data_IF_143548685840
#
_entry.id   IF_143548685840
#
_cell.length_a   1.000
_cell.length_b   1.000
_cell.length_c   1.000
_cell.angle_alpha   90.00
_cell.angle_beta   90.00
_cell.angle_gamma   90.00
#
_symmetry.space_group_name_H-M   'P 1'
#
loop_
_entity.id
_entity.type
_entity.pdbx_description
1 polymer ?
#
# COMPACT_ATOMS: atom_id res chain seq x y z
N UNK A 1 -8.84 -17.35 -7.67
CA UNK A 1 -8.34 -16.31 -7.31
C UNK A 1 -8.25 -15.85 -5.87
N UNK A 2 -8.96 -15.92 -4.63
CA UNK A 2 -9.40 -15.87 -3.70
C UNK A 2 -9.45 -17.31 -2.78
N UNK A 3 -8.38 -18.28 -2.76
CA UNK A 3 -8.22 -19.41 -2.38
C UNK A 3 -8.71 -19.04 -0.77
N UNK A 4 -8.88 -19.82 -0.14
CA UNK A 4 -9.28 -20.01 1.55
C UNK A 4 -8.38 -19.96 2.32
N UNK A 5 -6.82 -20.24 1.68
CA UNK A 5 -5.58 -20.39 2.57
C UNK A 5 -5.18 -18.87 2.11
N UNK A 6 -5.45 -18.06 1.23
CA UNK A 6 -5.06 -16.58 1.21
C UNK A 6 -6.52 -15.80 1.85
N UNK A 7 -7.32 -15.94 1.95
CA UNK A 7 -8.65 -15.38 3.32
C UNK A 7 -8.00 -15.56 4.52
N UNK A 8 -7.44 -16.66 4.93
CA UNK A 8 -7.04 -17.16 6.14
C UNK A 8 -5.89 -16.50 6.48
N UNK A 9 -5.02 -16.20 5.67
CA UNK A 9 -3.11 -15.25 5.72
C UNK A 9 -4.22 -14.03 5.81
N UNK A 10 -4.88 -13.54 4.87
CA UNK A 10 -5.41 -11.88 4.95
C UNK A 10 -5.89 -11.42 6.39
N UNK A 11 -6.54 -13.06 7.49
CA UNK A 11 -7.47 -12.34 8.45
C UNK A 11 -6.35 -12.64 9.43
N UNK A 12 -5.25 -13.69 9.40
CA UNK A 12 -4.34 -13.62 10.35
C UNK A 12 -3.53 -11.70 10.59
N UNK A 13 -3.35 -11.23 9.31
CA UNK A 13 -2.67 -10.16 8.65
C UNK A 13 -3.93 -9.18 9.47
N UNK A 14 -4.93 -9.03 9.67
CA UNK A 14 -6.04 -8.21 10.10
C UNK A 14 -5.94 -8.15 11.42
N UNK A 15 -5.46 -9.72 11.87
CA UNK A 15 -5.55 -10.06 13.42
C UNK A 15 -4.48 -9.64 14.08
N UNK A 16 -2.75 -9.60 13.05
CA UNK A 16 -1.88 -8.99 13.86
C UNK A 16 -1.99 -7.51 13.97
N UNK A 17 -1.81 -6.67 12.62
CA UNK A 17 -2.63 -5.49 12.74
C UNK A 17 -3.05 -4.77 13.79
N UNK A 18 -4.47 -5.38 13.79
CA UNK A 18 -5.39 -4.66 15.27
C UNK A 18 -5.12 -5.24 16.52
N UNK A 19 -3.99 -5.92 16.61
CA UNK A 19 -3.55 -6.56 17.93
C UNK A 19 -2.08 -5.25 17.99
N UNK A 20 -1.63 -5.03 17.07
CA UNK A 20 -0.37 -3.97 16.82
C UNK A 20 -1.55 -2.64 17.31
N UNK A 21 -2.65 -2.38 16.89
CA UNK A 21 -3.57 -1.17 17.30
C UNK A 21 -3.07 -0.40 15.72
N UNK A 22 -2.54 -1.31 14.81
CA UNK A 22 -2.31 0.03 13.45
C UNK A 22 -3.85 -0.59 12.63
N UNK A 23 -4.45 -1.08 13.21
CA UNK A 23 -6.06 -0.67 12.45
C UNK A 23 -7.43 -1.19 13.45
N UNK A 24 -8.38 -0.89 12.89
CA UNK A 24 -9.60 -0.72 13.41
C UNK A 24 -10.20 -1.95 13.40
N UNK A 25 -10.29 -2.77 12.68
CA UNK A 25 -10.14 -4.13 11.55
C UNK A 25 -10.23 -5.07 12.28
N UNK A 26 -11.50 -6.21 12.04
CA UNK A 26 -11.84 -7.51 12.45
C UNK A 26 -12.16 -8.17 11.55
N UNK A 27 -11.97 -9.86 11.43
CA UNK A 27 -12.39 -10.49 10.53
C UNK A 27 -13.27 -11.37 10.60
N UNK A 28 -15.05 -11.78 10.10
CA UNK A 28 -16.01 -12.15 10.09
C UNK A 28 -15.96 -13.50 9.28
N UNK A 29 -14.88 -14.62 10.14
CA UNK A 29 -14.83 -15.75 9.34
C UNK A 29 -16.22 -16.56 8.76
N UNK A 30 -17.01 -16.43 9.26
CA UNK A 30 -18.64 -16.76 8.44
C UNK A 30 -18.96 -16.28 7.04
N UNK A 31 -18.50 -14.74 7.26
CA UNK A 31 -18.90 -13.92 5.85
C UNK A 31 -17.95 -13.74 5.03
N UNK A 32 -16.78 -14.04 5.12
CA UNK A 32 -15.30 -13.61 5.20
C UNK A 32 -15.43 -12.12 4.55
N UNK A 33 -15.94 -11.33 5.82
CA UNK A 33 -15.90 -10.07 5.61
C UNK A 33 -14.94 -9.07 6.81
N UNK A 34 -14.66 -7.60 6.63
CA UNK A 34 -13.97 -7.03 7.50
C UNK A 34 -15.25 -6.60 8.35
N UNK A 35 -15.10 -6.46 9.52
CA UNK A 35 -16.01 -5.28 10.08
C UNK A 35 -15.01 -4.50 11.28
N UNK A 36 -15.73 -3.26 12.24
CA UNK A 36 -15.10 -2.67 12.70
C UNK A 36 -16.04 -2.58 14.10
N UNK A 37 -15.41 -2.14 15.22
CA UNK A 37 -15.63 -2.22 16.62
C UNK A 37 -15.32 -0.65 16.79
N UNK A 38 -16.44 0.11 18.31
CA UNK A 38 -16.17 1.21 18.53
C UNK A 38 -14.84 1.49 19.40
N UNK A 39 -14.62 -0.16 20.10
CA UNK A 39 -13.63 -0.34 20.74
C UNK A 39 -11.81 -0.13 20.12
N UNK A 40 -11.99 -0.70 18.66
CA UNK A 40 -10.86 -0.85 18.10
C UNK A 40 -10.81 0.34 17.32
N UNK A 41 -11.40 1.17 16.96
CA UNK A 41 -11.55 2.55 16.32
C UNK A 41 -10.84 3.31 17.23
N UNK A 42 -11.84 3.63 18.44
CA UNK A 42 -10.54 4.45 19.70
C UNK A 42 -9.05 4.17 19.73
N UNK A 43 -8.98 2.98 19.85
CA UNK A 43 -7.53 2.26 20.36
C UNK A 43 -6.83 3.07 19.04
N UNK A 44 -7.43 2.45 17.65
CA UNK A 44 -6.29 2.66 16.43
C UNK A 44 -6.26 4.71 16.54
N UNK A 45 -7.63 5.85 16.58
CA UNK A 45 -7.64 7.18 16.77
C UNK A 45 -6.41 7.29 18.00
N UNK A 46 -6.51 6.82 19.23
CA UNK A 46 -5.34 6.46 19.93
C UNK A 46 -3.79 6.72 19.61
N UNK A 47 -3.64 5.78 18.94
CA UNK A 47 -2.70 5.27 18.19
C UNK A 47 -1.80 5.86 16.96
N UNK A 48 -2.82 6.99 16.09
CA UNK A 48 -2.80 8.05 15.63
C UNK A 48 -2.63 8.95 16.17
N UNK A 49 -2.59 9.56 17.16
CA UNK A 49 -2.68 10.35 17.67
C UNK A 49 -1.43 11.02 18.70
N UNK A 50 -0.87 9.32 19.09
CA UNK A 50 0.88 8.97 19.47
C UNK A 50 1.38 9.46 18.40
N UNK A 51 1.30 8.45 17.20
CA UNK A 51 2.29 8.88 16.16
C UNK A 51 2.16 10.60 15.39
N UNK A 52 1.05 11.09 16.07
CA UNK A 52 1.28 12.72 15.59
C UNK A 52 2.48 13.62 16.57
N UNK A 53 2.08 13.27 18.00
CA UNK A 53 3.12 13.48 18.79
C UNK A 53 4.52 12.88 18.41
N UNK A 54 4.46 11.75 17.91
CA UNK A 54 6.08 11.25 17.74
C UNK A 54 6.48 12.03 16.88
N UNK A 55 5.64 12.39 15.38
CA UNK A 55 5.94 13.13 14.34
C UNK A 55 6.07 14.85 14.44
N UNK A 56 5.74 15.24 15.50
CA UNK A 56 5.72 16.58 16.11
C UNK A 56 7.21 16.90 16.64
N UNK A 57 7.64 15.61 17.43
CA UNK A 57 8.53 15.48 18.24
C UNK A 57 9.93 15.61 17.17
N UNK A 58 10.02 14.54 16.16
CA UNK A 58 10.62 14.65 15.27
C UNK A 58 10.85 15.84 14.57
N UNK A 59 9.95 16.72 14.10
CA UNK A 59 9.88 17.73 13.49
C UNK A 59 10.20 18.83 14.33
N UNK A 60 10.21 18.99 15.56
CA UNK A 60 10.96 20.33 16.26
C UNK A 60 12.36 19.81 16.19
N UNK A 61 12.68 18.43 16.89
CA UNK A 61 14.28 17.87 16.95
C UNK A 61 15.31 18.25 15.62
N UNK A 62 13.93 18.10 15.10
CA UNK A 62 15.03 18.11 13.51
C UNK A 62 15.38 19.80 13.10
N UNK A 63 14.41 20.58 13.54
CA UNK A 63 14.48 22.33 13.15
C UNK A 63 15.36 22.58 14.50
N UNK A 64 15.35 22.08 15.87
CA UNK A 64 16.23 22.55 16.60
C UNK A 64 17.83 22.12 16.17
N UNK A 65 18.24 21.31 15.49
CA UNK A 65 19.62 20.74 14.87
C UNK A 65 20.15 21.78 13.78
N UNK A 66 18.75 22.14 12.98
CA UNK A 66 19.19 22.59 11.74
C UNK A 66 19.88 24.33 12.48
N UNK A 67 18.51 24.30 13.06
CA UNK A 67 18.87 26.18 13.77
C UNK A 67 20.11 26.14 14.74
N UNK A 68 20.69 25.16 15.97
CA UNK A 68 21.59 25.05 16.42
C UNK A 68 22.77 24.42 16.40
N UNK A 69 23.11 23.51 15.24
CA UNK A 69 24.25 22.25 15.43
C UNK A 69 24.62 22.57 14.00
N UNK A 70 24.72 23.43 13.12
CA UNK A 70 24.89 23.27 12.03
C UNK A 70 26.15 22.54 11.14
N UNK A 71 26.96 22.09 12.41
CA UNK A 71 27.88 21.42 12.03
C UNK A 71 27.55 20.02 11.88
N UNK A 72 26.50 19.49 12.54
CA UNK A 72 26.34 18.07 12.58
C UNK A 72 25.05 17.71 11.34
N UNK A 73 25.14 17.38 10.41
CA UNK A 73 24.75 17.34 8.62
C UNK A 73 24.49 16.35 8.64
N UNK A 74 24.90 15.16 9.25
CA UNK A 74 24.49 13.73 9.44
C UNK A 74 23.38 13.61 10.21
N UNK A 75 23.28 13.83 11.14
CA UNK A 75 22.13 13.81 12.35
C UNK A 75 21.06 14.67 11.80
N UNK A 76 21.51 15.51 11.43
CA UNK A 76 20.31 16.46 10.56
C UNK A 76 19.24 15.60 9.67
N UNK A 77 20.15 15.08 8.67
CA UNK A 77 20.06 14.24 7.77
C UNK A 77 18.81 13.17 7.71
N UNK A 78 19.85 12.70 9.04
CA UNK A 78 19.21 10.67 9.95
C UNK A 78 17.44 11.66 10.01
N UNK A 79 17.96 12.01 11.14
CA UNK A 79 16.37 13.15 12.09
C UNK A 79 15.37 13.23 10.18
N UNK A 80 15.45 14.23 9.18
CA UNK A 80 14.94 14.52 8.04
C UNK A 80 14.36 13.17 7.53
N UNK A 81 15.51 12.19 6.97
CA UNK A 81 14.80 10.58 6.88
C UNK A 81 13.88 10.04 7.19
N UNK A 82 13.88 10.26 8.57
CA UNK A 82 12.77 9.78 9.69
C UNK A 82 11.34 10.35 9.45
N UNK A 83 11.51 11.81 9.64
CA UNK A 83 10.47 13.00 9.38
C UNK A 83 9.24 12.42 8.51
N UNK A 84 10.42 12.44 7.25
CA UNK A 84 9.78 12.39 5.95
C UNK A 84 8.96 10.72 5.79
N UNK A 85 9.71 9.27 6.48
CA UNK A 85 9.02 8.41 6.86
C UNK A 85 7.97 8.45 7.53
N UNK A 86 7.56 8.90 8.75
CA UNK A 86 6.70 8.94 9.66
C UNK A 86 5.53 10.06 8.74
N UNK A 87 5.90 10.81 8.01
CA UNK A 87 4.57 11.39 7.25
C UNK A 87 4.44 10.49 6.51
N UNK A 88 5.16 9.84 5.50
CA UNK A 88 4.73 9.29 4.63
C UNK A 88 3.65 8.00 5.24
N UNK A 89 3.89 7.36 6.55
CA UNK A 89 3.48 6.56 7.44
C UNK A 89 1.93 6.84 7.57
N UNK A 90 1.98 8.32 8.25
CA UNK A 90 0.72 9.22 8.84
C UNK A 90 -0.10 9.03 7.54
N UNK A 91 0.31 9.20 6.58
CA UNK A 91 -0.61 9.43 4.99
C UNK A 91 -1.28 8.46 4.70
N UNK A 92 -0.46 7.19 4.43
CA UNK A 92 -1.19 5.68 4.58
C UNK A 92 -2.37 5.00 5.69
N UNK A 93 -1.64 5.48 7.14
CA UNK A 93 -2.75 5.24 7.91
C UNK A 93 -3.78 6.27 7.85
N UNK A 94 -3.96 7.07 8.10
CA UNK A 94 -4.78 8.17 7.73
C UNK A 94 -6.59 7.82 7.48
N UNK A 95 -6.56 7.35 6.16
CA UNK A 95 -7.72 6.25 5.31
C UNK A 95 -8.01 5.42 6.25
N UNK A 96 -7.63 4.65 6.93
CA UNK A 96 -7.61 3.46 7.72
C UNK A 96 -8.33 3.76 8.90
N UNK A 97 -8.48 5.32 9.73
CA UNK A 97 -8.60 5.50 10.87
C UNK A 97 -9.53 6.75 11.01
N UNK A 98 -9.50 6.98 9.82
CA UNK A 98 -10.71 8.06 9.69
C UNK A 98 -11.89 7.46 8.89
N UNK A 99 -11.47 7.21 7.83
CA UNK A 99 -12.36 6.72 6.42
C UNK A 99 -12.71 5.26 7.07
N UNK A 100 -12.43 4.77 8.28
CA UNK A 100 -12.78 3.61 7.80
C UNK A 100 -13.85 3.11 7.71
N UNK A 101 -14.96 3.61 7.48
CA UNK A 101 -16.33 3.13 7.46
C UNK A 101 -16.32 2.59 5.68
N UNK A 102 -15.60 3.40 4.87
CA UNK A 102 -15.66 3.78 3.55
C UNK A 102 -14.24 2.40 3.17
N UNK A 103 -13.31 2.47 3.85
CA UNK A 103 -11.90 1.57 3.87
C UNK A 103 -12.55 0.18 4.05
N UNK A 104 -13.69 0.11 5.15
CA UNK A 104 -14.16 -1.53 4.94
C UNK A 104 -14.78 -2.07 3.48
N UNK A 105 -15.72 -0.42 3.23
CA UNK A 105 -16.71 -0.60 2.28
C UNK A 105 -16.31 -1.00 1.07
N UNK A 106 -15.00 -0.63 0.53
CA UNK A 106 -14.03 -0.76 -0.52
C UNK A 106 -13.55 -2.29 -0.32
N UNK A 107 -12.74 -2.86 0.44
CA UNK A 107 -11.84 -4.09 0.75
C UNK A 107 -13.01 -4.71 0.61
N UNK A 108 -14.24 -5.01 1.37
CA UNK A 108 -15.47 -5.95 1.16
C UNK A 108 -15.90 -6.06 -0.28
N UNK A 109 -16.63 -5.31 -0.96
CA UNK A 109 -17.15 -4.77 -2.17
C UNK A 109 -16.20 -5.75 -3.06
N UNK A 110 -13.89 -5.12 -2.84
CA UNK A 110 -13.42 -6.05 -3.84
C UNK A 110 -13.28 -7.91 -3.23
N UNK A 111 -13.74 -8.42 -2.12
CA UNK A 111 -13.80 -9.44 -2.02
C UNK A 111 -15.11 -10.36 -2.32
N UNK A 112 -16.31 -9.69 -2.40
CA UNK A 112 -17.06 -10.13 -3.22
C UNK A 112 -17.13 -10.21 -4.52
N UNK A 113 -16.85 -9.08 -5.08
CA UNK A 113 -16.63 -8.84 -6.64
C UNK A 113 -16.13 -10.20 -6.84
N UNK A 114 -14.49 -10.31 -6.50
CA UNK A 114 -13.40 -11.19 -6.65
C UNK A 114 -14.13 -12.75 -6.73
N UNK A 115 -14.51 -12.84 -5.48
CA UNK A 115 -15.15 -14.12 -5.29
C UNK A 115 -16.31 -14.55 -6.46
N UNK A 116 -17.44 -13.58 -6.47
CA UNK A 116 -18.34 -13.67 -7.11
C UNK A 116 -17.83 -14.09 -9.07
N UNK A 117 -16.79 -13.00 -9.14
CA UNK A 117 -16.26 -13.13 -10.49
C UNK A 117 -15.64 -14.72 -10.44
N UNK A 118 -14.93 -14.99 -9.72
CA UNK A 118 -14.21 -16.48 -9.59
C UNK A 118 -15.47 -17.85 -9.51
N UNK A 119 -15.91 -17.32 -8.99
CA UNK A 119 -17.58 -18.91 -9.20
C UNK A 119 -18.45 -18.66 -10.24
N UNK A 120 -18.70 -17.52 -11.25
CA UNK A 120 -19.36 -17.40 -11.79
C UNK A 120 -18.14 -17.87 -13.58
N UNK A 121 -17.03 -17.46 -13.28
CA UNK A 121 -16.18 -17.76 -14.68
C UNK A 121 -15.01 -18.71 -14.48
N UNK A 122 -14.70 -19.52 -13.49
CA UNK A 122 -14.08 -20.12 -13.17
C UNK A 122 -14.27 -21.56 -12.57
N UNK A 123 -15.85 -22.07 -12.66
CA UNK A 123 -16.34 -23.17 -11.75
C UNK A 123 -15.53 -24.49 -11.54
N UNK A 124 -15.15 -24.66 -13.19
CA UNK A 124 -13.93 -25.50 -13.28
C UNK A 124 -12.55 -25.38 -12.46
N UNK A 125 -11.93 -24.18 -12.32
CA UNK A 125 -10.60 -24.60 -11.97
C UNK A 125 -10.99 -24.43 -10.85
N UNK A 126 -10.20 -25.62 -10.19
CA UNK A 126 -10.16 -25.31 -8.75
C UNK A 126 -8.55 -24.85 -8.12
N UNK A 127 -8.79 -24.16 -7.05
CA UNK A 127 -8.46 -23.14 -6.90
C UNK A 127 -6.61 -23.57 -6.54
N UNK A 128 -6.92 -24.26 -5.62
CA UNK A 128 -5.67 -25.05 -5.31
C UNK A 128 -4.10 -25.69 -6.69
N UNK A 129 -4.86 -26.05 -7.17
CA UNK A 129 -3.87 -26.25 -8.22
C UNK A 129 -2.96 -25.39 -9.04
N UNK A 130 -3.40 -23.97 -9.00
CA UNK A 130 -2.98 -23.27 -10.00
C UNK A 130 -1.68 -22.70 -9.67
N UNK A 131 -0.79 -22.86 -10.45
CA UNK A 131 0.61 -21.59 -10.05
C UNK A 131 0.09 -20.74 -9.29
N UNK A 132 -0.24 -19.24 -9.89
CA UNK A 132 -1.08 -18.33 -9.29
C UNK A 132 -1.62 -18.40 -7.48
N UNK A 133 -2.14 -19.53 -7.13
CA UNK A 133 -2.62 -19.25 -5.70
C UNK A 133 -1.64 -19.90 -5.25
N UNK A 134 -0.80 -20.78 -5.63
CA UNK A 134 0.78 -20.53 -4.69
C UNK A 134 1.14 -19.98 -4.40
N UNK A 135 1.72 -18.75 -5.29
CA UNK A 135 2.45 -17.68 -5.36
C UNK A 135 1.97 -16.80 -4.37
N UNK A 136 0.17 -16.61 -4.48
CA UNK A 136 0.26 -15.19 -4.07
C UNK A 136 0.19 -15.51 -1.79
N UNK A 137 0.08 -17.05 -1.65
CA UNK A 137 0.28 -16.82 -0.16
C UNK A 137 2.11 -16.74 0.18
N UNK A 138 2.63 -17.31 -0.91
CA UNK A 138 4.24 -17.00 -0.08
C UNK A 138 4.47 -15.24 0.13
N UNK A 139 4.21 -14.72 -1.23
CA UNK A 139 4.33 -13.72 -0.96
C UNK A 139 3.78 -12.71 -0.20
N UNK A 140 2.43 -12.83 0.46
CA UNK A 140 1.80 -12.30 1.68
C UNK A 140 2.73 -12.93 2.82
N UNK A 141 3.06 -14.12 3.17
CA UNK A 141 4.32 -14.66 4.29
C UNK A 141 5.48 -14.13 4.48
N UNK A 142 5.83 -13.58 2.64
CA UNK A 142 7.16 -13.09 2.65
C UNK A 142 7.01 -11.56 3.25
N UNK A 143 5.90 -11.11 3.08
CA UNK A 143 5.69 -9.95 3.62
C UNK A 143 5.62 -9.49 4.91
N UNK A 144 4.91 -10.54 5.26
CA UNK A 144 4.64 -10.24 7.19
C UNK A 144 6.40 -10.43 7.79
N UNK A 145 7.24 -11.56 6.94
CA UNK A 145 8.21 -12.08 7.36
C UNK A 145 9.45 -10.50 7.34
N UNK A 146 9.46 -9.96 6.06
CA UNK A 146 10.28 -9.07 6.05
C UNK A 146 9.89 -7.92 6.74
N UNK A 147 8.78 -7.21 6.89
CA UNK A 147 8.66 -6.52 7.71
C UNK A 147 8.80 -6.24 9.05
N UNK A 148 8.39 -7.90 10.04
CA UNK A 148 8.64 -7.52 10.95
C UNK A 148 10.10 -7.92 11.52
N UNK A 149 10.82 -8.19 10.21
CA UNK A 149 12.42 -8.30 10.58
C UNK A 149 12.67 -7.31 10.36
N UNK A 150 12.03 -5.98 9.65
CA UNK A 150 12.55 -4.76 9.33
C UNK A 150 12.35 -4.03 10.74
N UNK A 151 11.01 -4.11 11.33
CA UNK A 151 10.76 -3.76 12.31
C UNK A 151 11.77 -3.87 13.56
N UNK A 152 12.50 -5.17 13.85
CA UNK A 152 13.10 -5.77 14.39
C UNK A 152 14.51 -5.12 14.33
N UNK A 153 15.33 -4.72 12.96
CA UNK A 153 16.17 -3.84 13.05
C UNK A 153 15.81 -2.72 13.52
N UNK A 154 15.12 -2.20 13.23
CA UNK A 154 14.77 -0.90 13.47
C UNK A 154 14.26 -0.32 14.81
N UNK A 155 14.03 -1.64 15.78
CA UNK A 155 13.77 -1.72 17.49
C UNK A 155 15.37 -1.78 17.99
N UNK A 156 16.05 -2.34 17.51
CA UNK A 156 17.56 -2.55 17.59
C UNK A 156 18.53 -1.27 17.53
N UNK A 157 18.08 -0.63 16.53
CA UNK A 157 18.49 0.98 16.57
C UNK A 157 18.41 1.50 17.56
N UNK A 158 17.56 1.55 18.22
CA UNK A 158 16.96 2.29 19.78
C UNK A 158 17.65 1.69 20.94
N UNK A 159 17.97 0.20 20.90
CA UNK A 159 19.18 -0.24 22.14
C UNK A 159 20.26 -0.25 21.78
N UNK A 160 21.15 0.31 21.04
CA UNK A 160 22.19 0.48 20.34
C UNK A 160 22.36 1.67 20.48
N UNK A 161 21.86 2.71 20.20
CA UNK A 161 21.85 4.19 20.39
C UNK A 161 20.82 4.82 21.03
N UNK A 162 20.43 4.98 21.80
CA UNK A 162 19.09 5.10 22.57
C UNK A 162 19.20 6.89 22.82
N UNK A 163 20.18 7.67 22.36
CA UNK A 163 20.49 9.32 22.52
C UNK A 163 20.54 9.12 21.50
N UNK A 164 20.01 8.67 20.43
CA UNK A 164 19.93 9.27 18.55
C UNK A 164 18.96 10.53 18.85
N UNK A 165 18.89 11.58 18.15
CA UNK A 165 18.26 12.53 17.27
C UNK A 165 16.67 12.63 17.49
N UNK A 166 16.96 11.25 17.08
CA UNK A 166 15.22 10.74 16.68
C UNK A 166 14.36 10.28 18.00
N UNK A 167 14.97 9.81 18.88
CA UNK A 167 14.49 9.21 20.10
C UNK A 167 14.25 10.74 21.28
N UNK A 168 12.98 10.19 21.90
CA UNK A 168 12.96 11.64 23.12
C UNK A 168 14.03 11.46 23.97
N UNK A 169 14.58 10.22 24.14
CA UNK A 169 15.50 10.08 25.48
C UNK A 169 17.04 11.12 25.59
N UNK A 170 16.85 11.62 23.83
CA UNK A 170 18.33 12.45 24.08
C UNK A 170 17.88 13.87 24.51
N UNK A 171 16.71 14.12 24.97
CA UNK A 171 16.11 15.26 25.20
C UNK A 171 15.74 15.49 26.41
N UNK A 172 16.10 14.67 27.22
CA UNK A 172 15.60 14.79 28.66
C UNK A 172 17.58 14.96 29.22
N UNK A 173 17.35 15.58 30.63
CA UNK A 173 17.83 15.70 31.61
C UNK A 173 19.11 14.26 31.90
N UNK A 174 20.31 14.93 31.93
CA UNK A 174 21.69 13.59 31.70
C UNK A 174 20.94 12.48 33.44
N UNK A 175 20.20 12.98 34.68
CA UNK A 175 20.18 12.09 35.27
C UNK A 175 18.98 11.66 34.92
N UNK A 176 18.32 11.53 33.76
CA UNK A 176 16.79 10.89 33.54
C UNK A 176 17.41 9.85 32.26
N UNK A 177 18.06 10.59 31.61
CA UNK A 177 18.88 9.28 30.64
C UNK A 177 19.67 8.07 31.17
N UNK A 178 20.33 8.92 32.45
CA UNK A 178 21.14 7.05 32.79
C UNK A 178 20.05 6.03 33.61
N UNK A 179 19.09 6.73 33.82
CA UNK A 179 17.99 5.91 34.49
C UNK A 179 17.42 4.64 33.64
N UNK A 180 17.69 2.98 34.41
CA UNK A 180 17.14 2.23 33.40
C UNK A 180 15.85 2.06 33.15
N UNK A 181 15.07 2.89 34.42
CA UNK A 181 13.61 2.63 34.18
C UNK A 181 13.23 3.82 33.13
N UNK A 182 13.64 5.14 32.78
CA UNK A 182 13.72 5.57 31.87
C UNK A 182 13.92 5.55 30.38
N UNK A 183 14.67 4.20 30.18
CA UNK A 183 15.25 3.74 28.88
C UNK A 183 14.64 2.91 28.76
N UNK A 184 13.58 1.89 29.23
CA UNK A 184 12.97 0.46 29.60
C UNK A 184 12.16 0.92 28.98
N UNK A 185 11.02 2.37 29.14
CA UNK A 185 10.06 3.09 29.45
C UNK A 185 9.60 3.39 28.04
N UNK A 186 10.65 4.19 27.66
CA UNK A 186 10.87 4.37 26.42
C UNK A 186 11.20 4.03 24.98
N UNK A 187 11.78 3.04 25.43
CA UNK A 187 12.10 1.60 24.44
C UNK A 187 10.91 0.84 24.38
N UNK A 188 9.95 0.77 25.08
CA UNK A 188 8.72 0.14 25.46
C UNK A 188 7.81 0.47 24.45
N UNK A 189 7.39 2.00 24.18
CA UNK A 189 6.59 2.74 23.63
C UNK A 189 7.27 3.00 21.73
N UNK A 190 8.42 3.07 22.13
CA UNK A 190 9.21 2.99 20.48
C UNK A 190 9.27 1.71 19.86
N UNK A 191 9.23 0.86 20.11
CA UNK A 191 8.70 -0.91 20.23
C UNK A 191 7.60 -1.24 19.64
N UNK A 192 6.60 -0.56 20.46
CA UNK A 192 5.43 -0.25 19.89
C UNK A 192 5.20 0.47 18.77
N UNK A 193 5.55 1.48 18.39
CA UNK A 193 5.43 2.52 17.60
C UNK A 193 6.42 1.62 16.20
N UNK A 194 7.27 1.37 16.19
CA UNK A 194 7.73 0.40 15.49
C UNK A 194 6.75 -0.57 14.59
N UNK A 195 6.32 -1.12 15.40
CA UNK A 195 5.29 -2.52 15.27
C UNK A 195 4.08 -2.34 15.05
N UNK A 196 3.35 -0.75 15.35
CA UNK A 196 2.66 -0.15 14.59
C UNK A 196 3.04 0.58 13.15
N UNK A 197 3.72 0.86 12.99
CA UNK A 197 4.34 1.47 11.37
C UNK A 197 4.50 0.16 10.75
N UNK A 198 5.32 -0.93 11.00
CA UNK A 198 5.32 -2.23 10.36
C UNK A 198 4.01 -2.79 10.01
N UNK A 199 2.90 -2.65 10.80
CA UNK A 199 1.70 -3.46 10.56
C UNK A 199 0.52 -2.56 9.80
N UNK A 200 0.48 -1.47 9.37
CA UNK A 200 0.39 -0.08 8.81
C UNK A 200 0.64 -0.72 7.09
N UNK A 201 1.99 -0.48 7.22
CA UNK A 201 2.30 -1.09 5.81
C UNK A 201 2.28 -2.44 5.39
N UNK A 202 2.08 -3.65 6.51
CA UNK A 202 1.81 -4.84 5.93
C UNK A 202 0.21 -4.98 5.66
N UNK A 203 -1.08 -4.04 6.49
CA UNK A 203 -2.02 -3.88 5.86
C UNK A 203 -2.30 -3.52 4.54
N UNK A 204 -1.98 -2.34 4.23
CA UNK A 204 -1.50 -1.46 2.73
C UNK A 204 -1.13 -2.66 1.11
N UNK A 205 0.16 -3.30 1.82
CA UNK A 205 0.67 -4.29 1.19
C UNK A 205 -0.48 -5.26 0.83
N UNK A 206 -0.62 -5.63 1.45
CA UNK A 206 -1.28 -7.09 1.53
C UNK A 206 -2.64 -6.80 0.69
N UNK A 207 -3.15 -5.73 1.03
CA UNK A 207 -4.46 -5.00 0.12
C UNK A 207 -4.15 -4.93 -1.31
N UNK A 208 -3.09 -4.39 -1.58
CA UNK A 208 -2.27 -4.22 -2.70
C UNK A 208 -1.91 -5.40 -3.58
N UNK A 209 -1.32 -6.29 -2.87
CA UNK A 209 -0.98 -7.75 -3.59
C UNK A 209 -1.94 -8.51 -3.93
N UNK A 210 -2.57 -8.40 -2.82
CA UNK A 210 -4.33 -9.11 -3.41
C UNK A 210 -4.92 -8.58 -4.36
N UNK A 211 -5.57 -7.49 -4.93
CA UNK A 211 -6.31 -7.13 -5.62
C UNK A 211 -4.92 -6.81 -7.06
N UNK A 212 -3.95 -6.52 -7.21
CA UNK A 212 -2.80 -6.28 -8.16
C UNK A 212 -2.98 -7.82 -8.57
N UNK A 213 -2.97 -8.89 -8.14
CA UNK A 213 -3.14 -10.24 -8.06
C UNK A 213 -4.10 -10.77 -8.75
N UNK A 214 -5.56 -10.53 -8.36
CA UNK A 214 -6.92 -10.88 -8.36
C UNK A 214 -7.33 -10.20 -9.78
N UNK A 215 -7.01 -8.80 -9.64
CA UNK A 215 -7.58 -8.18 -11.40
C UNK A 215 -6.17 -8.09 -12.44
N UNK A 216 -5.08 -8.92 -11.96
CA UNK A 216 -3.91 -9.14 -13.27
C UNK A 216 -4.73 -9.72 -14.54
N UNK A 217 -5.41 -10.97 -13.99
CA UNK A 217 -5.60 -12.06 -15.34
C UNK A 217 -7.33 -11.16 -15.61
N UNK A 218 -8.32 -10.48 -15.22
CA UNK A 218 -9.47 -10.02 -15.34
C UNK A 218 -8.88 -9.02 -16.55
N UNK A 219 -7.82 -8.12 -16.10
CA UNK A 219 -7.51 -7.13 -16.89
C UNK A 219 -6.41 -7.11 -18.31
N UNK A 220 -5.63 -8.62 -18.00
CA UNK A 220 -5.00 -9.25 -19.10
C UNK A 220 -5.29 -10.08 -20.12
N UNK A 221 -6.28 -10.53 -19.79
CA UNK A 221 -6.68 -11.87 -20.34
C UNK A 221 -8.22 -12.12 -20.64
N UNK A 222 -9.06 -12.11 -19.33
CA UNK A 222 -10.22 -12.49 -19.41
C UNK A 222 -11.56 -11.23 -20.25
N UNK A 223 -10.79 -9.72 -20.19
CA UNK A 223 -11.69 -9.02 -21.11
C UNK A 223 -10.97 -8.83 -21.84
N UNK A 224 -10.22 -9.30 -22.42
CA UNK A 224 -9.75 -9.45 -23.82
C UNK A 224 -10.95 -9.82 -24.61
N UNK A 225 -11.10 -9.14 -26.08
CA UNK A 225 -11.34 -10.07 -27.26
C UNK A 225 -10.50 -10.54 -28.28
N UNK A 226 -9.43 -10.46 -28.23
CA UNK A 226 -8.62 -10.39 -29.30
C UNK A 226 -7.46 -11.53 -29.33
N UNK A 227 -7.90 -12.46 -27.92
CA UNK A 227 -7.16 -13.60 -27.87
C UNK A 227 -7.70 -14.50 -28.42
N UNK A 228 -6.90 -15.87 -28.81
CA UNK A 228 -7.29 -16.94 -28.99
C UNK A 228 -7.94 -17.77 -27.67
N UNK A 229 -9.18 -18.47 -27.94
CA UNK A 229 -9.89 -19.33 -26.76
C UNK A 229 -9.24 -20.37 -26.20
N UNK A 230 -8.24 -21.01 -26.55
CA UNK A 230 -7.30 -21.24 -25.97
C UNK A 230 -7.01 -20.62 -24.58
N UNK A 231 -6.18 -19.43 -24.85
CA UNK A 231 -5.70 -19.03 -24.04
C UNK A 231 -6.62 -18.24 -22.80
N UNK A 232 -7.74 -18.33 -22.93
CA UNK A 232 -8.52 -17.65 -22.07
C UNK A 232 -9.13 -18.85 -21.16
N UNK A 233 -8.82 -18.84 -19.48
CA UNK A 233 -9.02 -19.83 -18.37
C UNK A 233 -10.42 -19.71 -18.08
N UNK A 234 -11.24 -18.51 -18.41
CA UNK A 234 -12.76 -17.96 -18.12
C UNK A 234 -13.57 -18.77 -19.04
N UNK A 235 -15.05 -18.75 -18.62
CA UNK A 235 -16.02 -19.20 -19.80
C UNK A 235 -16.45 -19.09 -20.93
N UNK A 236 -16.13 -19.02 -21.69
CA UNK A 236 -16.45 -18.51 -22.98
C UNK A 236 -17.56 -17.64 -22.71
N UNK A 237 -18.54 -17.67 -22.05
CA UNK A 237 -19.91 -16.65 -21.91
C UNK A 237 -19.68 -15.38 -21.45
N UNK A 238 -18.09 -15.57 -20.27
CA UNK A 238 -18.16 -13.48 -20.25
C UNK A 238 -17.97 -13.25 -21.56
N UNK A 239 -17.52 -13.30 -22.47
CA UNK A 239 -17.05 -12.36 -24.04
C UNK A 239 -18.35 -12.55 -24.17
N UNK A 240 -19.52 -12.80 -24.24
CA UNK A 240 -20.53 -12.29 -24.81
C UNK A 240 -21.37 -10.78 -24.06
N UNK A 241 -22.01 -10.11 -24.99
CA UNK A 241 -21.87 -8.50 -24.60
C UNK A 241 -22.72 -7.79 -23.53
N UNK A 242 -23.49 -9.24 -22.81
CA UNK A 242 -23.96 -8.62 -21.75
C UNK A 242 -23.43 -8.85 -20.87
N UNK A 243 -22.85 -10.15 -20.20
CA UNK A 243 -22.25 -10.39 -19.54
C UNK A 243 -20.58 -9.61 -19.55
N UNK A 244 -20.00 -9.19 -20.58
CA UNK A 244 -18.88 -8.33 -20.04
C UNK A 244 -18.78 -7.00 -20.03
N UNK A 245 -19.79 -6.56 -20.48
CA UNK A 245 -20.43 -5.31 -20.13
C UNK A 245 -20.50 -5.12 -18.96
N UNK A 246 -21.23 -5.69 -18.20
CA UNK A 246 -21.45 -5.67 -16.82
C UNK A 246 -20.36 -5.72 -15.86
N UNK A 247 -19.83 -6.88 -15.85
CA UNK A 247 -18.40 -7.07 -15.16
C UNK A 247 -17.08 -6.54 -15.37
N UNK A 248 -17.64 -5.27 -16.99
CA UNK A 248 -16.45 -4.49 -17.17
C UNK A 248 -17.02 -3.02 -16.68
N UNK A 249 -18.17 -2.95 -16.06
CA UNK A 249 -18.91 -1.78 -15.29
C UNK A 249 -18.46 -2.04 -13.42
N UNK A 250 -18.83 -3.09 -13.22
CA UNK A 250 -18.57 -3.77 -11.84
C UNK A 250 -16.47 -3.10 -11.54
N UNK A 251 -15.42 -3.44 -12.69
CA UNK A 251 -14.08 -3.48 -12.59
C UNK A 251 -14.02 -1.88 -12.40
N UNK A 252 -14.89 -1.16 -12.89
CA UNK A 252 -14.78 0.33 -13.25
C UNK A 252 -15.23 0.91 -11.75
N UNK A 253 -16.29 0.39 -11.41
CA UNK A 253 -16.58 0.89 -9.56
C UNK A 253 -16.48 0.65 -9.01
N UNK A 254 -15.35 -0.95 -9.26
CA UNK A 254 -14.54 -1.21 -7.81
C UNK A 254 -13.30 -0.41 -7.82
N UNK A 255 -12.56 0.20 -9.08
CA UNK A 255 -11.68 1.17 -9.15
C UNK A 255 -11.75 2.44 -8.54
N UNK A 256 -13.26 2.97 -9.06
CA UNK A 256 -13.98 4.31 -8.35
C UNK A 256 -13.71 3.85 -7.16
N UNK A 257 -13.88 3.28 -6.41
CA UNK A 257 -13.97 2.90 -4.69
C UNK A 257 -13.05 3.03 -4.61
N UNK A 258 -11.92 2.40 -5.32
CA UNK A 258 -10.15 2.26 -4.38
C UNK A 258 -9.47 3.73 -4.75
N UNK A 259 -10.29 4.39 -5.88
CA UNK A 259 -9.16 6.07 -6.06
C UNK A 259 -9.65 6.75 -5.25
N UNK A 260 -11.25 7.09 -4.79
CA UNK A 260 -12.25 7.65 -3.58
C UNK A 260 -11.41 7.30 -1.73
N UNK A 261 -10.75 6.15 -1.37
CA UNK A 261 -10.11 5.99 -0.83
C UNK A 261 -8.67 6.07 -0.07
N UNK A 262 -7.84 6.16 -1.58
CA UNK A 262 -6.61 5.85 -2.03
C UNK A 262 -5.72 7.07 -2.93
N UNK A 263 -6.91 7.85 -3.72
CA UNK A 263 -6.26 8.43 -4.94
C UNK A 263 -5.61 9.66 -4.22
N UNK A 264 -6.31 10.35 -3.54
CA UNK A 264 -5.97 11.78 -2.71
C UNK A 264 -4.68 11.49 -1.94
N UNK A 265 -3.94 10.51 -1.37
CA UNK A 265 -3.04 10.01 -0.60
C UNK A 265 -1.86 9.60 -1.74
N UNK A 266 -1.94 9.62 -3.20
CA UNK A 266 -0.98 9.47 -4.20
C UNK A 266 -0.78 10.18 -4.77
N UNK A 267 -1.56 11.37 -4.72
CA UNK A 267 -0.47 12.63 -4.88
C UNK A 267 0.38 13.45 -3.80
N UNK A 268 -0.04 13.42 -2.59
CA UNK A 268 0.68 13.72 -1.50
C UNK A 268 2.23 12.73 -1.36
N UNK A 269 1.85 11.70 -1.84
CA UNK A 269 2.95 10.54 -1.31
C UNK A 269 3.97 11.37 -2.95
N UNK A 270 3.38 11.24 -4.23
CA UNK A 270 4.39 11.68 -5.12
C UNK A 270 5.42 12.98 -4.64
N UNK A 271 4.68 14.04 -4.06
CA UNK A 271 5.08 14.98 -3.98
C UNK A 271 6.41 14.72 -2.62
N UNK A 272 6.16 14.21 -2.16
CA UNK A 272 7.12 13.74 -0.63
C UNK A 272 8.16 13.17 -0.93
N UNK A 273 7.92 12.25 -2.06
CA UNK A 273 8.92 11.15 -2.42
C UNK A 273 10.08 12.08 -3.72
N UNK A 274 8.99 13.19 -4.06
CA UNK A 274 9.91 13.81 -4.77
C UNK A 274 10.65 14.88 -4.16
N UNK A 275 10.13 15.54 -2.68
CA UNK A 275 11.22 16.70 -2.47
C UNK A 275 12.43 15.52 -1.39
N UNK A 276 12.12 14.49 -0.61
CA UNK A 276 12.80 13.53 -0.34
C UNK A 276 14.03 13.22 -1.35
N UNK A 277 13.94 13.30 -2.32
CA UNK A 277 15.08 12.39 -3.14
C UNK A 277 16.08 13.71 -3.36
N UNK A 278 15.44 15.34 -3.88
CA UNK A 278 16.15 16.55 -3.97
C UNK A 278 16.73 15.95 -2.40
N UNK A 279 16.63 16.55 -1.53
CA UNK A 279 17.13 16.98 -0.22
C UNK A 279 18.04 15.73 0.08
N UNK A 280 17.67 14.83 -0.16
CA UNK A 280 18.92 13.62 -0.05
C UNK A 280 20.21 13.94 -1.72
N UNK A 281 20.29 14.07 -2.40
CA UNK A 281 20.56 14.32 -3.68
C UNK A 281 21.49 15.77 -3.36
N UNK A 282 20.64 16.35 -2.69
CA UNK A 282 21.40 17.86 -2.48
C UNK A 282 22.39 17.98 -1.30
N UNK A 283 21.77 16.89 -0.01
CA UNK A 283 22.93 17.06 1.19
C UNK A 283 23.84 16.43 0.73
N UNK A 284 24.05 15.09 -0.07
CA UNK A 284 24.80 14.17 -0.78
C UNK A 284 25.91 15.10 -1.45
N UNK A 285 25.78 15.84 -2.14
CA UNK A 285 26.58 16.98 -2.98
C UNK A 285 27.29 18.33 -2.74
N UNK A 286 26.30 18.75 -1.74
CA UNK A 286 26.77 19.80 -0.84
C UNK A 286 27.44 19.23 0.27
N UNK A 287 27.71 18.20 0.67
CA UNK A 287 27.99 17.85 2.48
C UNK A 287 28.83 16.60 1.72
N UNK A 288 29.40 16.46 0.95
CA UNK A 288 30.14 15.12 0.14
C UNK A 288 31.21 15.27 1.16
N UNK A 289 31.88 16.24 1.52
CA UNK A 289 33.39 16.11 1.89
C UNK A 289 33.06 15.86 3.19
N UNK A 290 31.89 16.74 4.44
CA UNK A 290 31.99 16.20 5.97
C UNK A 290 31.13 15.26 5.95
N UNK A 291 30.35 14.74 5.45
CA UNK A 291 29.52 13.43 6.03
C UNK A 291 30.53 12.17 5.68
N UNK A 292 30.25 11.35 7.18
CA UNK A 292 31.01 10.50 7.58
C UNK A 292 30.40 9.25 6.16
N UNK A 293 31.11 7.85 5.73
CA UNK A 293 30.96 6.96 5.34
C UNK A 293 29.59 6.22 5.14
N UNK A 294 29.38 5.96 6.44
CA UNK A 294 28.02 5.23 6.46
C UNK A 294 26.79 6.33 6.67
N UNK A 295 27.08 7.44 6.78
CA UNK A 295 25.89 8.69 6.59
C UNK A 295 25.68 8.69 4.72
N UNK A 296 26.52 9.10 4.11
CA UNK A 296 26.31 8.66 3.02
C UNK A 296 25.89 7.51 2.37
N UNK A 297 26.19 6.16 3.04
CA UNK A 297 25.61 4.77 2.38
C UNK A 297 24.22 4.62 2.85
N UNK A 298 24.13 5.20 4.10
CA UNK A 298 22.66 5.32 4.75
C UNK A 298 21.29 6.35 3.43
N UNK A 299 22.10 7.71 3.01
CA UNK A 299 21.47 8.46 2.36
C UNK A 299 21.07 7.98 1.26
N UNK A 300 21.76 7.25 0.13
CA UNK A 300 22.24 6.79 -0.98
C UNK A 300 21.53 5.41 -1.05
N UNK A 301 21.44 4.56 -0.06
CA UNK A 301 20.21 3.16 0.12
C UNK A 301 19.17 3.74 0.40
N UNK A 302 18.49 4.76 1.14
CA UNK A 302 17.32 5.02 1.43
C UNK A 302 16.89 5.74 0.03
N UNK A 303 17.24 6.70 -0.15
CA UNK A 303 17.21 7.09 -1.67
C UNK A 303 16.67 6.69 -2.39
N UNK A 304 17.75 4.98 -3.08
CA UNK A 304 17.48 4.61 -3.98
C UNK A 304 16.08 3.62 -3.58
N UNK A 305 16.28 3.17 -2.29
CA UNK A 305 14.79 2.24 -2.04
C UNK A 305 13.71 2.76 -2.35
N UNK A 306 13.62 4.20 -1.84
CA UNK A 306 12.36 5.00 -1.86
C UNK A 306 11.92 4.89 -3.37
N UNK A 307 12.84 5.53 -4.57
CA UNK A 307 12.60 5.96 -5.91
C UNK A 307 12.33 4.61 -6.31
N UNK A 308 13.18 3.39 -6.47
CA UNK A 308 12.73 1.98 -6.56
C UNK A 308 11.54 1.34 -6.08
N UNK A 309 10.74 1.83 -5.10
CA UNK A 309 10.03 1.36 -4.47
C UNK A 309 8.54 2.43 -5.61
N UNK A 310 8.97 4.16 -5.82
CA UNK A 310 8.02 4.04 -6.24
C UNK A 310 7.91 4.59 -8.21
N UNK A 311 8.80 4.00 -8.32
CA UNK A 311 8.99 3.27 -9.90
C UNK A 311 8.36 1.93 -10.07
N UNK A 312 8.53 1.29 -8.89
CA UNK A 312 7.62 -0.21 -9.08
C UNK A 312 6.16 -0.17 -9.18
N UNK A 313 5.51 1.20 -8.16
CA UNK A 313 4.03 1.68 -8.28
C UNK A 313 3.95 2.38 -9.30
N UNK A 314 4.46 3.32 -10.16
CA UNK A 314 4.18 4.24 -11.20
C UNK A 314 4.24 2.77 -11.99
N UNK A 315 5.09 1.78 -12.32
CA UNK A 315 5.07 0.99 -13.36
C UNK A 315 3.86 0.08 -13.11
N UNK A 316 3.14 0.00 -12.32
CA UNK A 316 2.01 -1.25 -11.73
C UNK A 316 1.01 -0.28 -12.35
N UNK A 317 1.11 1.45 -11.85
CA UNK A 317 -0.33 2.19 -12.56
C UNK A 317 -0.20 2.36 -14.41
N UNK A 318 1.24 2.28 -14.33
CA UNK A 318 1.23 2.07 -16.02
C UNK A 318 0.34 0.98 -16.81
N UNK A 319 1.21 -0.23 -16.34
CA UNK A 319 0.97 -1.37 -16.78
C UNK A 319 -1.05 -1.65 -16.56
N UNK A 320 -1.81 -0.85 -15.58
CA UNK A 320 -2.84 -1.01 -15.18
C UNK A 320 -3.67 0.02 -16.25
N UNK A 321 -3.23 1.07 -16.56
CA UNK A 321 -3.96 1.79 -17.74
C UNK A 321 -3.49 1.01 -18.86
N UNK A 322 -1.93 0.83 -19.34
CA UNK A 322 -1.67 -0.32 -20.81
C UNK A 322 -3.01 -0.99 -20.97
N UNK A 323 -3.39 -2.13 -19.81
CA UNK A 323 -3.95 -3.35 -19.98
C UNK A 323 -5.73 -2.90 -20.29
N UNK A 324 -6.07 -1.75 -19.46
CA UNK A 324 -7.20 -1.53 -19.56
C UNK A 324 -7.56 -0.36 -21.00
N UNK A 325 -6.54 -0.22 -21.63
CA UNK A 325 -6.58 0.39 -23.14
C UNK A 325 -6.60 -0.87 -24.25
N UNK A 326 -6.06 -1.77 -24.08
CA UNK A 326 -5.64 -2.99 -25.00
C UNK A 326 -7.14 -3.42 -24.83
N UNK A 327 -8.02 -3.85 -23.55
CA UNK A 327 -9.14 -4.66 -23.29
C UNK A 327 -10.14 -3.78 -24.07
N UNK A 328 -10.57 -2.30 -24.00
CA UNK A 328 -10.98 -1.63 -24.31
C UNK A 328 -10.90 -1.69 -26.29
N UNK A 329 -9.76 -1.56 -26.44
CA UNK A 329 -9.53 -1.84 -27.94
C UNK A 329 -9.43 -3.58 -28.65
N UNK A 330 -9.09 -4.47 -27.83
CA UNK A 330 -9.41 -5.99 -28.50
C UNK A 330 -11.34 -5.68 -28.79
N UNK A 331 -11.99 -5.13 -28.24
CA UNK A 331 -13.51 -5.90 -28.46
C UNK A 331 -14.19 -5.50 -29.62
N UNK A 332 -12.98 -4.89 -30.45
CA UNK A 332 -13.42 -5.04 -31.62
C UNK A 332 -13.13 -6.58 -32.66
N UNK A 333 -12.62 -7.13 -31.83
CA UNK A 333 -11.92 -8.44 -32.76
C UNK A 333 -13.73 -9.44 -31.56
N UNK A 334 -14.15 -9.24 -30.83
CA UNK A 334 -15.07 -10.31 -30.01
C UNK A 334 -16.09 -10.95 -31.53
N UNK A 335 -16.41 -11.98 -31.94
CA UNK A 335 -16.97 -12.71 -32.27
C UNK A 335 -18.54 -12.32 -32.07
N UNK A 336 -19.40 -11.23 -32.29
CA UNK A 336 -20.60 -10.79 -32.43
C UNK A 336 -21.63 -11.53 -33.46
N UNK A 337 -22.93 -12.15 -32.49
CA UNK A 337 -23.67 -12.59 -33.67
C UNK A 337 -24.54 -12.04 -35.11
N UNK A 338 -24.57 -10.45 -34.49
CA UNK A 338 -25.27 -9.77 -35.82
C UNK A 338 -25.03 -8.47 -35.72
N UNK A 339 -25.23 -7.51 -36.45
CA UNK A 339 -25.06 -6.33 -36.72
C UNK A 339 -26.02 -5.38 -35.31
N UNK A 340 -26.96 -5.48 -35.04
CA UNK A 340 -27.43 -5.13 -33.73
C UNK A 340 -26.23 -5.21 -32.45
N UNK A 341 -25.44 -6.13 -31.73
CA UNK A 341 -24.28 -6.28 -31.05
C UNK A 341 -23.30 -5.69 -31.53
N UNK A 342 -23.13 -5.82 -32.50
CA UNK A 342 -21.56 -4.96 -33.15
C UNK A 342 -22.40 -3.06 -33.14
N UNK A 343 -23.25 -3.01 -33.20
CA UNK A 343 -23.53 -1.35 -32.75
C UNK A 343 -23.80 -1.19 -31.32
N UNK A 344 -24.68 -1.82 -30.32
CA UNK A 344 -24.46 -2.02 -28.80
C UNK A 344 -22.75 -1.91 -28.07
N UNK A 345 -22.21 -3.08 -28.77
CA UNK A 345 -20.55 -2.87 -28.37
C UNK A 345 -20.08 -1.59 -28.53
N UNK A 346 -19.76 -1.57 -30.40
CA UNK A 346 -19.48 -0.11 -30.35
C UNK A 346 -19.77 1.17 -29.63
N UNK A 347 -21.16 1.14 -29.14
CA UNK A 347 -21.64 2.19 -28.32
C UNK A 347 -20.78 2.41 -27.11
N UNK A 348 -20.99 1.11 -26.57
CA UNK A 348 -20.73 0.92 -25.31
C UNK A 348 -18.74 0.67 -25.03
N UNK A 349 -18.25 0.27 -25.81
CA UNK A 349 -16.92 0.84 -25.82
C UNK A 349 -16.54 2.27 -25.54
N UNK A 350 -17.68 3.03 -26.78
CA UNK A 350 -16.93 4.53 -26.61
C UNK A 350 -17.67 5.42 -25.32
N UNK A 351 -18.18 4.71 -24.74
CA UNK A 351 -18.57 4.99 -23.51
C UNK A 351 -17.21 4.88 -21.84
N UNK A 352 -16.60 3.63 -21.69
CA UNK A 352 -15.95 3.43 -21.79
C UNK A 352 -14.35 4.26 -21.24
N UNK A 353 -14.17 4.68 -20.05
CA UNK A 353 -12.80 5.28 -20.07
C UNK A 353 -11.69 4.00 -19.50
N UNK A 354 -10.52 4.14 -20.32
CA UNK A 354 -9.77 3.24 -19.07
C UNK A 354 -9.84 3.57 -17.87
N UNK A 355 -9.20 2.54 -17.59
CA UNK A 355 -8.94 2.56 -15.35
C UNK A 355 -7.80 2.75 -15.80
N UNK A 356 -7.36 3.84 -14.56
CA UNK A 356 -5.94 4.56 -14.28
C UNK A 356 -5.78 4.79 -13.34
N UNK A 357 -4.35 4.48 -12.46
CA UNK A 357 -4.02 5.13 -10.81
C UNK A 357 -3.94 6.47 -10.86
N UNK A 358 -4.32 6.88 -9.47
CA UNK A 358 -3.80 8.59 -9.82
C UNK A 358 -5.60 9.05 -9.31
N UNK A 359 -5.42 10.71 -9.40
CA UNK A 359 -6.49 11.51 -8.80
C UNK A 359 -7.26 11.81 -10.29
N UNK A 360 -8.58 11.91 -10.21
CA UNK A 360 -9.19 13.30 -11.33
C UNK A 360 -8.33 14.50 -11.12
N UNK A 361 -7.91 14.79 -12.73
CA UNK A 361 -7.49 16.60 -12.77
C UNK A 361 -6.20 16.48 -12.18
N UNK A 362 -5.36 16.44 -11.11
CA UNK A 362 -4.39 16.19 -10.58
C UNK A 362 -3.09 15.45 -11.26
N UNK A 363 -3.33 14.06 -11.10
CA UNK A 363 -2.43 12.99 -11.48
C UNK A 363 -3.79 11.88 -12.08
N UNK A 364 -2.64 11.39 -13.16
CA UNK A 364 -2.79 10.11 -13.63
C UNK A 364 -1.55 9.28 -14.48
N UNK A 365 -1.55 8.58 -13.89
CA UNK A 365 -0.25 7.69 -14.30
C UNK A 365 -0.74 6.53 -15.60
N UNK A 366 0.04 7.32 -16.83
CA UNK A 366 0.35 6.71 -17.82
C UNK A 366 1.61 6.12 -18.46
N UNK A 367 1.63 5.59 -19.37
CA UNK A 367 2.72 5.32 -20.06
C UNK A 367 2.80 5.83 -21.25
#
# INVERSE_FOLDING_TARGET
MLSKKVLRIFSLIITLTRAAGATPFSWNEKTDQIYVTKKAVKKAQFWLMVHLVFLLHVLLRTLHLQFYFEHDIATINFCLTFLFSLIMLVLMYFPQVVYYEEFVQFVNSMIIFLRNYEATWYPHINPDHTQRHRSLPNLLYSSILNLYSVAGCLTWLYFAYPTSAIFPNGVLPPTWQSSWITYLGIGFVYIRLVVIMASIILMTNAITIILSFSCAPVLTIDLRGDLAPEKHESLSGLRHPGNLTVVYRMVQICHILLLENVGYVVVSIQFLIGQYGLICNYAIIMHWGDMQLPAKTFLISQNVLIQCGWVLYLSLGAWVYTNSVKVLKSWKYLKLAGKGEVRYMGKFRKSCKPVYIGYPGLLRIRK
#
